data_IF_970442878613
#
_entry.id   IF_970442878613
#
_cell.length_a   1.000
_cell.length_b   1.000
_cell.length_c   1.000
_cell.angle_alpha   90.00
_cell.angle_beta   90.00
_cell.angle_gamma   90.00
#
_symmetry.space_group_name_H-M   'P 1'
#
loop_
_entity.id
_entity.type
_entity.pdbx_description
1 polymer ?
#
# COMPACT_ATOMS: atom_id res chain seq x y z
N UNK A 1 -24.80 5.94 8.49
CA UNK A 1 -23.18 6.40 7.65
C UNK A 1 -22.20 6.14 8.68
N UNK A 2 -21.80 5.29 9.52
CA UNK A 2 -20.91 5.19 10.71
C UNK A 2 -19.75 3.81 9.59
N UNK A 3 -20.42 3.09 9.55
CA UNK A 3 -19.94 1.61 8.65
C UNK A 3 -18.75 2.27 6.97
N UNK A 4 -18.98 3.38 6.71
CA UNK A 4 -18.75 3.38 5.44
C UNK A 4 -16.83 4.34 5.53
N UNK A 5 -16.46 4.31 6.10
CA UNK A 5 -15.08 3.93 6.59
C UNK A 5 -14.16 2.46 6.16
N UNK A 6 -14.67 1.68 7.14
CA UNK A 6 -15.03 0.15 7.08
C UNK A 6 -14.97 -0.46 6.00
N UNK A 7 -16.02 -0.05 5.11
CA UNK A 7 -16.00 -0.52 4.08
C UNK A 7 -14.94 -0.19 2.96
N UNK A 8 -14.03 1.05 2.90
CA UNK A 8 -13.43 1.46 2.03
C UNK A 8 -12.18 0.44 2.66
N UNK A 9 -11.57 0.24 4.35
CA UNK A 9 -10.71 -0.30 4.51
C UNK A 9 -10.93 -1.68 3.75
N UNK A 10 -12.14 -2.17 4.08
CA UNK A 10 -12.27 -4.18 3.48
C UNK A 10 -11.97 -3.83 1.63
N UNK A 11 -12.65 -2.90 1.35
CA UNK A 11 -12.79 -2.98 -0.22
C UNK A 11 -10.91 -2.94 -0.72
N UNK A 12 -9.73 -2.36 0.01
CA UNK A 12 -8.60 -2.52 -0.14
C UNK A 12 -8.18 -4.08 0.12
N UNK A 13 -8.56 -4.85 0.57
CA UNK A 13 -8.76 -6.41 0.67
C UNK A 13 -9.06 -7.15 -0.77
N UNK A 14 -10.40 -6.18 -0.71
CA UNK A 14 -10.71 -6.80 -2.42
C UNK A 14 -9.79 -6.57 -3.45
N UNK A 15 -10.32 -5.20 -3.60
CA UNK A 15 -9.14 -4.64 -4.69
C UNK A 15 -7.48 -5.87 -4.44
N UNK A 16 -6.92 -6.33 -3.44
CA UNK A 16 -5.27 -6.73 -3.31
C UNK A 16 -5.88 -7.71 -3.73
N UNK A 17 -6.99 -8.95 -3.34
CA UNK A 17 -6.94 -10.10 -4.31
C UNK A 17 -7.30 -10.03 -5.64
N UNK A 18 -8.27 -9.13 -6.14
CA UNK A 18 -8.48 -8.36 -7.37
C UNK A 18 -6.75 -8.82 -8.38
N UNK A 19 -6.04 -7.50 -7.85
CA UNK A 19 -4.92 -7.29 -8.16
C UNK A 19 -3.84 -8.52 -8.40
N UNK A 20 -3.70 -9.39 -7.06
CA UNK A 20 -3.01 -10.64 -6.98
C UNK A 20 -3.49 -11.55 -8.71
N UNK A 21 -4.66 -11.71 -8.86
CA UNK A 21 -5.55 -12.04 -9.68
C UNK A 21 -5.34 -12.00 -10.97
N UNK A 22 -5.21 -10.83 -11.05
CA UNK A 22 -4.48 -10.05 -12.75
C UNK A 22 -3.40 -10.90 -12.85
N UNK A 23 -2.55 -11.05 -11.66
CA UNK A 23 -1.36 -11.81 -12.27
C UNK A 23 -1.55 -13.29 -13.28
N UNK A 24 -2.63 -13.77 -13.30
CA UNK A 24 -2.44 -14.56 -13.84
C UNK A 24 -3.05 -14.68 -15.22
N UNK A 25 -3.81 -13.66 -15.87
CA UNK A 25 -3.66 -12.85 -16.91
C UNK A 25 -2.61 -12.33 -17.63
N UNK A 26 -1.51 -11.67 -16.79
CA UNK A 26 0.06 -11.65 -17.02
C UNK A 26 -0.31 -10.03 -17.55
N UNK A 27 1.24 -9.67 -18.05
CA UNK A 27 1.66 -8.21 -18.22
C UNK A 27 0.56 -7.61 -18.62
N UNK A 28 -0.78 -7.84 -20.03
CA UNK A 28 -1.44 -7.08 -20.71
C UNK A 28 -2.69 -5.98 -19.50
N UNK A 29 -2.83 -7.06 -18.21
CA UNK A 29 -3.57 -6.87 -16.77
C UNK A 29 -2.98 -4.78 -16.21
N UNK A 30 -1.92 -4.61 -16.47
CA UNK A 30 -0.68 -3.84 -16.30
C UNK A 30 -1.44 -2.38 -15.53
N UNK A 31 -2.07 -1.98 -16.93
CA UNK A 31 -2.82 -0.64 -16.43
C UNK A 31 -4.34 -0.72 -15.86
N UNK A 32 -4.77 -2.24 -15.77
CA UNK A 32 -5.56 -1.96 -14.84
C UNK A 32 -5.56 -2.26 -13.44
N UNK A 33 -4.30 -3.03 -13.16
CA UNK A 33 -3.89 -2.96 -12.09
C UNK A 33 -3.16 -1.57 -11.47
N UNK A 34 -2.69 -0.71 -12.36
CA UNK A 34 -2.14 0.73 -11.41
C UNK A 34 -3.12 1.41 -11.42
N UNK A 35 -4.69 1.17 -12.28
CA UNK A 35 -5.92 1.66 -12.05
C UNK A 35 -6.37 1.58 -10.85
N UNK A 36 -6.06 0.20 -10.39
CA UNK A 36 -7.01 -0.38 -9.01
C UNK A 36 -6.26 -0.04 -8.03
N UNK A 37 -4.76 0.17 -7.78
CA UNK A 37 -4.03 0.66 -7.10
C UNK A 37 -4.20 1.85 -6.56
N UNK A 38 -4.60 2.81 -7.76
CA UNK A 38 -4.81 4.37 -7.91
C UNK A 38 -5.93 4.28 -6.90
N UNK A 39 -6.95 3.76 -7.10
CA UNK A 39 -8.47 3.27 -6.47
C UNK A 39 -8.06 2.77 -5.39
N UNK A 40 -7.77 2.03 -5.00
CA UNK A 40 -6.95 1.09 -3.27
C UNK A 40 -6.37 2.66 -2.57
N UNK A 41 -5.73 2.81 -2.94
CA UNK A 41 -5.20 4.06 -2.22
C UNK A 41 -5.92 5.80 -2.03
N UNK A 42 -6.57 5.45 -3.32
CA UNK A 42 -7.76 6.75 -2.85
C UNK A 42 -8.58 6.53 -2.05
N UNK A 43 -8.96 5.10 -1.34
CA UNK A 43 -9.83 4.81 -0.61
C UNK A 43 -9.42 4.87 0.80
N UNK A 44 -7.89 4.73 0.96
CA UNK A 44 -7.06 5.24 2.22
C UNK A 44 -7.04 6.53 2.25
N UNK A 45 -7.38 7.11 1.52
CA UNK A 45 -7.02 8.91 2.10
C UNK A 45 -8.05 9.12 2.24
N UNK A 46 -9.32 8.98 1.49
CA UNK A 46 -10.87 8.88 2.13
C UNK A 46 -11.69 8.47 3.39
N UNK A 47 -10.70 6.80 3.58
CA UNK A 47 -11.53 6.79 4.98
C UNK A 47 -11.32 7.36 5.81
N UNK A 48 -9.45 7.53 5.97
CA UNK A 48 -8.70 8.12 7.40
C UNK A 48 -9.27 9.64 7.15
N UNK A 49 -10.28 10.33 6.55
CA UNK A 49 -11.01 11.67 6.93
C UNK A 49 -12.09 11.42 6.98
N UNK A 50 -13.06 10.31 6.27
CA UNK A 50 -14.35 10.32 7.16
C UNK A 50 -14.32 9.61 8.14
N UNK A 51 -13.28 8.83 8.71
CA UNK A 51 -13.20 8.11 10.31
C UNK A 51 -13.49 9.74 11.11
N UNK A 52 -12.41 10.79 10.68
CA UNK A 52 -12.34 11.76 11.65
C UNK A 52 -12.99 12.63 11.64
N UNK A 53 -14.38 13.07 10.39
CA UNK A 53 -15.09 14.02 10.43
C UNK A 53 -16.27 13.79 10.84
N UNK A 54 -16.73 11.92 11.54
CA UNK A 54 -17.41 10.81 11.88
C UNK A 54 -17.49 10.90 13.36
N UNK A 55 -16.19 11.48 13.87
CA UNK A 55 -15.72 11.08 15.55
C UNK A 55 -15.92 10.25 15.72
N UNK A 56 -14.92 9.20 15.30
CA UNK A 56 -15.64 7.24 14.55
C UNK A 56 -14.81 6.76 15.84
N UNK A 57 -15.27 6.42 16.76
CA UNK A 57 -14.64 5.14 18.02
C UNK A 57 -13.74 4.43 17.22
N UNK A 58 -12.95 4.05 17.58
CA UNK A 58 -12.26 2.58 16.82
C UNK A 58 -12.60 1.23 16.59
N UNK A 59 -12.69 0.92 15.57
CA UNK A 59 -13.47 -0.09 15.41
C UNK A 59 -12.47 -1.44 14.96
N UNK A 60 -12.58 -2.77 15.33
CA UNK A 60 -12.04 -3.90 14.74
C UNK A 60 -11.28 -3.62 13.27
N UNK A 61 -11.93 -3.31 12.46
CA UNK A 61 -11.57 -2.85 11.00
C UNK A 61 -10.67 -1.85 11.09
N UNK A 62 -10.65 -0.57 11.72
CA UNK A 62 -10.02 0.41 12.19
C UNK A 62 -8.98 0.21 12.51
N UNK A 63 -8.60 -0.56 13.69
CA UNK A 63 -7.54 -1.17 14.25
C UNK A 63 -6.42 -1.75 13.30
N UNK A 64 -7.05 -2.80 12.08
CA UNK A 64 -6.46 -3.20 11.41
C UNK A 64 -6.09 -2.80 9.76
N UNK A 65 -6.26 -1.69 9.89
CA UNK A 65 -5.71 -0.49 8.61
C UNK A 65 -5.02 -1.08 8.33
N UNK A 66 -3.59 -0.98 8.38
CA UNK A 66 -2.38 -1.00 8.34
C UNK A 66 -2.25 -2.35 7.91
N UNK A 67 -3.06 -3.70 8.51
CA UNK A 67 -2.92 -4.66 7.68
C UNK A 67 -3.29 -5.06 6.11
N UNK A 68 -4.42 -4.04 6.56
CA UNK A 68 -5.21 -3.84 4.55
C UNK A 68 -4.26 -3.63 3.98
N UNK A 69 -3.16 -2.44 4.14
CA UNK A 69 -2.32 -1.89 3.24
C UNK A 69 -1.76 -2.79 3.14
N UNK A 70 -0.91 -3.44 3.98
CA UNK A 70 -0.39 -4.66 3.96
C UNK A 70 -0.35 -5.44 2.77
N UNK A 71 -1.75 -6.22 2.83
CA UNK A 71 -2.13 -6.78 2.04
C UNK A 71 -2.58 -6.19 0.55
N UNK A 72 -2.80 -5.00 0.44
CA UNK A 72 -2.41 -4.61 -1.21
C UNK A 72 -1.24 -4.33 -1.51
N UNK A 73 -0.25 -4.41 -0.79
CA UNK A 73 1.11 -4.08 -0.61
C UNK A 73 1.46 -5.29 -1.87
N UNK A 74 1.16 -6.25 -0.76
CA UNK A 74 1.56 -7.77 -1.13
C UNK A 74 0.75 -8.37 -2.34
N UNK A 75 -0.14 -8.18 -2.86
CA UNK A 75 -1.22 -8.14 -3.60
C UNK A 75 -0.35 -7.61 -5.17
N UNK A 76 0.30 -5.93 -5.20
CA UNK A 76 0.91 -5.29 -6.14
C UNK A 76 2.30 -6.26 -6.66
N UNK A 77 2.88 -6.86 -5.63
CA UNK A 77 4.02 -7.72 -5.63
C UNK A 77 3.95 -8.90 -5.84
N UNK A 78 2.95 -9.91 -5.57
CA UNK A 78 1.80 -10.99 -6.21
C UNK A 78 1.92 -10.74 -7.61
N UNK A 79 1.11 -9.45 -7.74
CA UNK A 79 0.92 -9.28 -9.50
C UNK A 79 2.17 -9.34 -10.41
N UNK A 80 3.46 -8.75 -9.83
CA UNK A 80 4.54 -8.47 -10.42
C UNK A 80 5.01 -9.54 -10.69
N UNK A 81 5.05 -10.55 -9.32
CA UNK A 81 5.94 -11.64 -9.76
C UNK A 81 5.06 -13.17 -10.31
N UNK A 82 3.87 -13.49 -10.63
CA UNK A 82 2.58 -13.93 -11.49
C UNK A 82 3.16 -13.62 -13.14
N UNK A 83 2.77 -12.32 -13.09
CA UNK A 83 2.79 -11.38 -14.35
C UNK A 83 4.20 -11.88 -14.99
N UNK A 84 5.32 -12.13 -14.13
CA UNK A 84 6.37 -12.17 -14.92
C UNK A 84 7.59 -11.00 -14.73
N UNK A 85 6.79 -9.88 -14.37
CA UNK A 85 7.97 -8.69 -14.07
C UNK A 85 8.92 -8.85 -13.49
N UNK A 86 9.06 -10.05 -11.78
CA UNK A 86 9.95 -9.79 -11.30
C UNK A 86 10.11 -11.17 -11.28
N UNK A 87 11.05 -11.68 -10.58
CA UNK A 87 11.44 -13.16 -10.39
C UNK A 87 11.32 -13.73 -9.06
N UNK A 88 10.51 -14.91 -8.93
CA UNK A 88 9.69 -15.43 -7.75
C UNK A 88 11.31 -15.68 -6.57
N UNK A 89 12.15 -15.89 -7.36
CA UNK A 89 12.89 -16.77 -6.05
C UNK A 89 13.45 -14.94 -5.02
N UNK A 90 14.40 -13.59 -6.24
CA UNK A 90 14.39 -12.82 -5.31
C UNK A 90 12.91 -11.88 -4.38
N UNK A 91 12.11 -11.96 -4.78
CA UNK A 91 10.42 -11.48 -4.23
C UNK A 91 10.18 -12.76 -2.90
N UNK A 92 10.39 -13.83 -3.05
CA UNK A 92 10.54 -14.68 -2.09
C UNK A 92 11.23 -14.21 -1.26
N UNK A 93 12.91 -14.43 -1.02
CA UNK A 93 13.87 -14.21 -0.68
C UNK A 93 13.48 -12.23 0.38
N UNK A 94 13.31 -11.41 -0.44
CA UNK A 94 12.69 -10.23 0.10
C UNK A 94 12.01 -10.16 1.15
N UNK A 95 10.61 -11.04 0.88
CA UNK A 95 9.38 -11.45 1.77
C UNK A 95 9.62 -11.78 3.23
N UNK A 96 11.25 -12.88 2.59
CA UNK A 96 11.36 -13.76 3.48
C UNK A 96 11.58 -12.82 4.92
N UNK A 97 12.82 -11.84 4.42
CA UNK A 97 13.69 -10.69 5.09
C UNK A 97 12.75 -9.92 5.67
N UNK A 98 12.12 -9.32 5.59
CA UNK A 98 11.52 -8.94 5.71
C UNK A 98 10.09 -9.33 7.25
N UNK A 99 9.76 -10.43 6.97
CA UNK A 99 9.12 -11.01 7.87
C UNK A 99 10.02 -11.27 9.30
N UNK A 100 11.28 -11.48 9.11
CA UNK A 100 11.74 -11.92 9.89
C UNK A 100 12.05 -10.71 10.62
N UNK A 101 12.79 -9.62 10.31
CA UNK A 101 12.43 -8.32 10.61
C UNK A 101 11.25 -7.62 11.17
N UNK A 102 9.78 -7.87 10.70
CA UNK A 102 9.05 -7.47 11.30
C UNK A 102 8.65 -8.15 12.76
N UNK A 103 8.96 -9.38 12.83
CA UNK A 103 8.50 -10.33 13.68
C UNK A 103 9.47 -10.65 15.07
N UNK A 104 10.66 -9.66 14.37
CA UNK A 104 11.77 -9.75 15.65
C UNK A 104 11.47 -8.17 16.28
N UNK A 105 11.61 -7.18 15.61
CA UNK A 105 11.88 -5.89 16.28
C UNK A 105 9.99 -5.12 15.85
N UNK A 106 8.87 -5.91 15.85
CA UNK A 106 7.41 -5.66 15.98
C UNK A 106 7.26 -4.24 15.83
N UNK A 107 7.61 -3.29 15.02
CA UNK A 107 7.95 -2.20 14.73
C UNK A 107 7.25 -1.60 13.51
N UNK A 108 6.14 -0.68 13.81
CA UNK A 108 5.45 -0.33 12.27
C UNK A 108 6.56 0.53 11.61
N UNK A 109 7.51 1.11 11.38
CA UNK A 109 8.40 1.84 10.99
C UNK A 109 9.36 0.49 10.25
N UNK A 110 9.39 -0.44 10.53
CA UNK A 110 10.52 -1.69 9.94
C UNK A 110 9.39 -2.28 8.83
N UNK A 111 7.88 -2.47 9.35
CA UNK A 111 7.17 -3.05 8.05
C UNK A 111 7.14 -1.96 6.86
N UNK A 112 6.77 -0.33 7.63
CA UNK A 112 7.21 0.95 6.40
C UNK A 112 8.05 0.73 5.45
N UNK A 113 9.50 0.56 6.10
CA UNK A 113 10.64 0.56 5.64
C UNK A 113 10.80 -0.70 4.55
N UNK A 114 10.30 -1.80 4.53
CA UNK A 114 9.99 -2.91 3.67
C UNK A 114 8.50 -2.50 2.78
N UNK A 115 7.51 -1.98 3.39
CA UNK A 115 6.76 -2.00 2.21
C UNK A 115 6.94 -0.68 1.39
N UNK A 116 7.56 0.02 1.53
CA UNK A 116 7.86 1.43 0.65
C UNK A 116 8.26 1.19 -1.01
N UNK A 117 9.24 -0.16 -0.73
CA UNK A 117 9.88 -0.10 -1.43
C UNK A 117 9.28 -0.92 -2.90
N UNK A 118 8.13 -1.67 -1.88
CA UNK A 118 7.49 -2.41 -2.83
C UNK A 118 5.85 -2.04 -3.34
N UNK A 119 5.87 -0.92 -2.63
CA UNK A 119 5.03 0.08 -2.86
C UNK A 119 5.00 0.93 -4.71
N UNK A 120 6.72 1.44 -4.69
CA UNK A 120 7.03 1.99 -5.43
C UNK A 120 7.16 0.72 -6.86
N UNK A 121 7.13 -0.35 -6.78
CA UNK A 121 7.88 -1.28 -7.99
C UNK A 121 6.62 -1.07 -9.19
N UNK A 122 5.54 -1.36 -8.71
CA UNK A 122 4.18 -1.37 -9.85
C UNK A 122 4.47 0.32 -10.50
N UNK A 123 5.05 1.08 -10.05
CA UNK A 123 5.11 2.40 -10.48
C UNK A 123 6.18 2.05 -11.68
N UNK A 124 7.30 1.83 -11.24
CA UNK A 124 8.81 1.51 -12.03
C UNK A 124 8.43 0.64 -13.22
N UNK A 125 7.45 -0.57 -13.00
CA UNK A 125 6.96 -1.31 -13.82
C UNK A 125 6.06 -0.73 -14.94
N UNK A 126 5.46 -0.36 -14.70
CA UNK A 126 4.12 0.73 -15.32
C UNK A 126 5.60 2.10 -15.97
N UNK A 127 6.14 2.46 -15.82
CA UNK A 127 6.70 3.85 -16.26
C UNK A 127 7.31 2.96 -17.62
N UNK A 128 8.06 1.57 -17.56
CA UNK A 128 9.04 0.89 -18.40
C UNK A 128 7.92 0.12 -19.48
N UNK A 129 6.57 -0.35 -18.85
CA UNK A 129 5.55 -1.53 -19.72
C UNK A 129 3.93 -0.52 -20.07
N UNK A 130 3.83 0.47 -19.67
CA UNK A 130 2.43 1.28 -19.65
C UNK A 130 2.82 2.85 -19.35
N UNK A 131 3.35 3.43 -19.98
CA UNK A 131 3.60 4.78 -19.92
C UNK A 131 2.57 5.78 -19.67
N UNK A 132 1.71 5.55 -20.13
CA UNK A 132 0.46 6.17 -19.90
C UNK A 132 -0.49 5.84 -18.26
N UNK A 133 -0.47 4.51 -18.07
CA UNK A 133 -1.05 4.36 -16.49
C UNK A 133 0.45 4.91 -15.50
N UNK A 134 1.78 5.03 -16.10
CA UNK A 134 2.69 5.48 -14.73
C UNK A 134 1.99 7.14 -14.95
N UNK A 135 2.15 7.81 -16.09
CA UNK A 135 1.92 9.20 -15.72
C UNK A 135 0.53 9.79 -15.25
N UNK A 136 -0.43 8.81 -15.35
CA UNK A 136 -1.98 9.19 -14.36
C UNK A 136 -1.49 8.64 -13.11
N UNK A 137 -0.53 7.55 -12.53
CA UNK A 137 -0.42 7.27 -11.46
C UNK A 137 0.44 8.53 -10.67
N UNK A 138 1.57 9.10 -11.53
CA UNK A 138 2.36 10.04 -11.15
C UNK A 138 1.94 11.52 -10.42
N UNK A 139 0.85 11.69 -11.98
CA UNK A 139 -0.23 12.87 -11.48
C UNK A 139 -1.21 12.60 -10.74
N UNK A 140 -1.74 11.64 -9.89
CA UNK A 140 -2.30 11.17 -8.95
C UNK A 140 -1.60 11.04 -7.62
N UNK A 141 -0.56 10.94 -7.41
CA UNK A 141 0.08 10.89 -6.37
C UNK A 141 0.64 12.52 -5.72
N UNK A 142 1.13 13.39 -7.15
CA UNK A 142 1.12 14.71 -7.06
C UNK A 142 -0.04 15.32 -6.26
N UNK A 143 -1.90 14.83 -7.20
CA UNK A 143 -2.78 15.23 -6.25
C UNK A 143 -3.24 15.12 -4.82
N UNK A 144 -2.59 13.73 -4.56
CA UNK A 144 -3.00 13.07 -3.60
C UNK A 144 -1.98 13.58 -2.38
N UNK A 145 -0.50 14.02 -2.45
CA UNK A 145 0.19 15.15 -1.73
C UNK A 145 -0.38 16.54 -1.52
N UNK A 146 -0.76 17.00 -2.71
CA UNK A 146 -1.36 18.83 -2.46
C UNK A 146 -2.67 18.31 -1.57
N UNK A 147 -3.65 17.47 -1.47
CA UNK A 147 -4.71 17.41 -1.02
C UNK A 147 -4.04 17.15 0.14
N UNK A 148 -3.64 16.34 0.57
CA UNK A 148 -3.54 15.66 2.12
C UNK A 148 -2.29 15.86 2.65
N UNK A 149 -1.54 16.94 2.45
CA UNK A 149 -0.30 17.47 3.23
C UNK A 149 0.33 17.13 4.33
N UNK A 150 -0.80 17.64 5.20
CA UNK A 150 -0.99 17.40 6.64
C UNK A 150 -0.82 16.21 7.08
N UNK A 151 -1.36 15.02 6.22
CA UNK A 151 -1.44 13.62 7.17
C UNK A 151 0.18 12.92 6.57
N UNK A 152 0.56 13.41 5.19
CA UNK A 152 1.94 12.91 5.12
C UNK A 152 3.25 13.69 5.72
N UNK A 153 2.96 14.90 6.63
CA UNK A 153 3.59 15.56 7.49
C UNK A 153 3.68 14.35 8.78
N UNK A 154 2.37 14.26 9.40
CA UNK A 154 2.31 13.12 10.02
C UNK A 154 2.73 11.98 10.19
N UNK A 155 2.67 11.62 9.01
CA UNK A 155 2.95 10.15 8.65
C UNK A 155 4.53 9.71 8.45
N UNK A 156 5.65 11.38 8.25
CA UNK A 156 7.01 11.15 8.33
C UNK A 156 7.19 11.35 9.43
N UNK A 157 6.99 12.28 10.16
CA UNK A 157 7.28 12.68 11.51
C UNK A 157 7.10 11.30 12.72
N UNK A 158 5.53 10.55 12.46
CA UNK A 158 5.25 9.39 13.07
C UNK A 158 6.60 7.99 12.61
N UNK A 159 7.30 8.04 12.06
CA UNK A 159 8.46 7.74 10.94
C UNK A 159 9.78 7.75 11.88
N UNK A 160 9.89 9.00 11.80
CA UNK A 160 11.10 9.11 12.57
C UNK A 160 11.03 8.77 14.02
N UNK A 161 9.69 9.69 14.97
CA UNK A 161 9.92 9.18 16.28
C UNK A 161 10.24 8.01 16.35
N UNK A 162 9.27 6.81 15.64
CA UNK A 162 9.79 5.32 15.80
C UNK A 162 10.96 4.76 15.82
N UNK A 163 12.13 5.65 14.48
CA UNK A 163 12.96 5.29 14.48
C UNK A 163 14.06 5.79 15.59
N UNK A 164 13.70 6.66 16.55
CA UNK A 164 14.64 7.12 18.04
C UNK A 164 14.37 6.23 18.97
N UNK A 165 12.50 5.73 18.86
CA UNK A 165 12.78 4.64 19.91
C UNK A 165 13.11 3.53 19.62
N UNK A 166 13.67 2.70 18.79
CA UNK A 166 14.55 1.97 17.97
C UNK A 166 15.63 1.95 18.14
N UNK A 167 16.41 3.27 17.82
CA UNK A 167 17.77 2.99 18.50
C UNK A 167 18.20 3.60 20.08
N UNK A 168 16.73 3.13 21.11
CA UNK A 168 17.26 3.23 22.12
C UNK A 168 17.03 1.49 23.08
N UNK A 169 16.78 0.68 22.38
CA UNK A 169 16.47 -0.51 22.65
C UNK A 169 17.24 -1.26 22.08
#
# INVERSE_FOLDING_TARGET
MKRLPDLLTASRGIIAVIVALLGLVGPDALEWVILLIIIGWTTDIMDGRLARKYQKEATWIGDREFAFDMVMVLGGLCYLVLAGFIPLAPAAAYVGVATLFIAYFRSKMVTMSFAFPVVALPLIVAYFNAPRAAWIFIAWIVLALLYDWKRFKGVVHEFIENAKALSHR
#
